data_IF_226002070257
#
_entry.id   IF_226002070257
#
_cell.length_a   1.000
_cell.length_b   1.000
_cell.length_c   1.000
_cell.angle_alpha   90.00
_cell.angle_beta   90.00
_cell.angle_gamma   90.00
#
_symmetry.space_group_name_H-M   'P 1'
#
loop_
_entity.id
_entity.type
_entity.pdbx_description
1 polymer ?
#
# COMPACT_ATOMS: atom_id res chain seq x y z
N UNK A 1 37.74 -22.44 -29.76
CA UNK A 1 37.90 -22.73 -28.46
C UNK A 1 36.93 -22.70 -28.19
N UNK A 2 36.48 -23.22 -27.28
CA UNK A 2 35.12 -23.45 -26.60
C UNK A 2 35.32 -23.86 -24.60
N UNK A 3 35.02 -22.83 -24.11
CA UNK A 3 35.54 -23.36 -23.16
C UNK A 3 33.80 -23.62 -21.65
N UNK A 4 33.67 -24.45 -21.73
CA UNK A 4 32.61 -24.80 -21.01
C UNK A 4 32.92 -24.81 -19.46
N UNK A 5 32.45 -23.86 -18.56
CA UNK A 5 32.26 -23.81 -17.41
C UNK A 5 30.79 -24.38 -16.60
N UNK A 6 31.16 -25.34 -16.48
CA UNK A 6 30.62 -26.27 -15.33
C UNK A 6 29.97 -25.52 -13.85
N UNK A 7 28.84 -25.07 -13.41
CA UNK A 7 28.61 -24.51 -12.39
C UNK A 7 27.93 -25.89 -11.82
N UNK A 8 28.33 -26.25 -10.53
CA UNK A 8 28.16 -27.21 -9.50
C UNK A 8 27.24 -26.78 -8.13
N UNK A 9 25.77 -27.42 -8.62
CA UNK A 9 24.84 -27.27 -7.86
C UNK A 9 24.97 -27.84 -6.21
N UNK A 10 25.28 -26.77 -5.46
CA UNK A 10 25.33 -27.43 -4.22
C UNK A 10 24.01 -26.98 -3.43
N UNK A 11 23.42 -28.61 -3.07
CA UNK A 11 22.13 -28.90 -2.74
C UNK A 11 22.10 -28.65 -1.08
N UNK A 12 21.73 -27.64 -0.85
CA UNK A 12 22.14 -26.97 0.74
C UNK A 12 20.38 -27.76 1.74
N UNK A 13 20.46 -28.76 2.34
CA UNK A 13 18.77 -29.09 3.31
C UNK A 13 19.05 -28.29 4.78
N UNK A 14 17.91 -27.64 4.62
CA UNK A 14 17.75 -26.89 6.29
C UNK A 14 16.90 -27.89 7.00
N UNK A 15 17.00 -28.21 8.35
CA UNK A 15 16.28 -29.30 8.68
C UNK A 15 15.27 -28.57 9.29
N UNK A 16 13.99 -28.67 9.22
CA UNK A 16 12.63 -28.70 9.94
C UNK A 16 12.90 -28.66 12.08
N UNK A 17 12.94 -27.80 12.61
CA UNK A 17 12.43 -27.94 13.99
C UNK A 17 11.78 -27.55 14.36
N UNK A 18 11.06 -28.19 14.96
CA UNK A 18 9.67 -28.27 15.16
C UNK A 18 9.28 -27.64 16.77
N UNK A 19 8.84 -26.70 17.38
CA UNK A 19 8.18 -26.46 18.47
C UNK A 19 6.99 -26.66 18.86
N UNK A 20 6.78 -27.35 20.13
CA UNK A 20 5.64 -27.93 20.34
C UNK A 20 4.76 -26.92 21.89
N UNK A 21 3.70 -26.25 21.46
CA UNK A 21 2.67 -25.49 22.36
C UNK A 21 2.26 -26.80 23.15
N UNK A 22 2.71 -26.52 24.84
CA UNK A 22 2.03 -26.83 26.21
C UNK A 22 0.40 -26.64 26.07
N UNK A 23 -0.73 -27.24 25.98
CA UNK A 23 -1.53 -26.79 26.64
C UNK A 23 -2.42 -26.36 28.03
N UNK A 24 -2.85 -24.83 28.46
CA UNK A 24 -3.21 -24.79 29.82
C UNK A 24 -4.13 -24.48 29.79
N UNK A 25 -4.92 -26.05 31.10
CA UNK A 25 -5.69 -26.13 31.30
C UNK A 25 -6.09 -25.61 32.69
N UNK A 26 -6.55 -24.73 32.92
CA UNK A 26 -6.94 -24.42 34.10
C UNK A 26 -8.64 -24.61 34.40
N UNK A 27 -8.83 -25.12 34.98
CA UNK A 27 -10.39 -25.93 36.12
C UNK A 27 -11.14 -24.80 36.97
N UNK A 28 -11.50 -24.01 36.80
CA UNK A 28 -11.88 -22.77 38.15
C UNK A 28 -13.37 -24.11 38.59
N UNK A 29 -13.02 -24.51 39.61
CA UNK A 29 -13.86 -25.04 40.78
C UNK A 29 -15.15 -24.07 41.14
N UNK A 30 -16.39 -24.69 40.77
CA UNK A 30 -17.89 -23.96 41.17
C UNK A 30 -18.37 -24.16 42.49
N UNK A 31 -17.99 -23.07 43.29
CA UNK A 31 -18.83 -23.52 45.00
C UNK A 31 -20.01 -22.78 44.50
N UNK A 32 -21.39 -23.69 44.73
CA UNK A 32 -22.31 -23.14 45.10
C UNK A 32 -22.68 -22.20 46.66
N UNK A 33 -23.38 -21.10 46.49
CA UNK A 33 -23.80 -21.36 47.95
C UNK A 33 -25.08 -19.81 47.34
N UNK A 34 -26.51 -20.28 47.59
CA UNK A 34 -27.76 -19.70 46.74
C UNK A 34 -28.08 -19.10 48.12
N UNK A 35 -28.42 -17.64 47.49
CA UNK A 35 -29.72 -16.69 48.87
C UNK A 35 -30.40 -16.18 47.72
N UNK A 36 -31.55 -16.09 47.55
CA UNK A 36 -32.26 -15.58 46.88
C UNK A 36 -32.55 -13.87 47.41
N UNK A 37 -32.34 -12.91 46.41
CA UNK A 37 -32.85 -11.68 46.33
C UNK A 37 -33.43 -11.52 45.09
N UNK A 38 -34.72 -10.64 45.78
CA UNK A 38 -36.12 -10.16 44.40
C UNK A 38 -35.32 -9.31 43.17
N UNK A 39 -36.15 -9.56 42.63
CA UNK A 39 -35.58 -8.92 40.90
C UNK A 39 -35.90 -7.68 41.12
N UNK A 40 -35.36 -6.51 40.67
CA UNK A 40 -35.15 -5.53 40.58
C UNK A 40 -34.77 -5.20 38.98
N UNK A 41 -35.82 -4.87 38.32
CA UNK A 41 -36.84 -4.36 37.35
C UNK A 41 -35.74 -3.12 36.55
N UNK A 42 -33.90 -3.30 36.51
CA UNK A 42 -33.51 -2.26 35.57
C UNK A 42 -33.48 -2.50 34.20
N UNK A 43 -34.08 -1.63 33.35
CA UNK A 43 -34.38 -1.55 31.82
C UNK A 43 -32.84 -1.60 31.08
N UNK A 44 -32.32 -2.53 30.99
CA UNK A 44 -31.03 -2.58 30.36
C UNK A 44 -31.56 -1.94 28.69
N UNK A 45 -30.81 -0.40 28.45
CA UNK A 45 -30.85 -0.08 27.31
C UNK A 45 -29.48 -1.07 26.34
N UNK A 46 -30.23 -1.62 25.47
CA UNK A 46 -29.22 -2.72 24.96
C UNK A 46 -28.06 -1.93 24.36
N UNK A 47 -26.33 -2.28 24.67
CA UNK A 47 -25.99 -1.54 23.68
C UNK A 47 -25.95 -1.22 22.05
N UNK A 48 -25.90 0.23 22.19
CA UNK A 48 -25.57 0.47 20.39
C UNK A 48 -24.51 0.07 20.21
N UNK A 49 -24.69 -1.56 19.68
CA UNK A 49 -23.32 -1.82 18.70
C UNK A 49 -22.88 -0.58 18.19
N UNK A 50 -21.92 -0.04 18.05
CA UNK A 50 -21.16 0.83 16.94
C UNK A 50 -20.65 -0.38 15.91
N UNK A 51 -21.71 -0.52 14.94
CA UNK A 51 -21.01 -0.66 13.26
C UNK A 51 -20.03 -0.59 12.84
N UNK A 52 -18.99 -1.65 12.66
CA UNK A 52 -17.35 -1.33 11.89
C UNK A 52 -17.79 -0.39 11.44
N UNK A 53 -16.66 0.54 11.96
CA UNK A 53 -16.98 2.07 10.49
C UNK A 53 -16.39 1.25 9.30
N UNK A 54 -17.31 1.02 8.26
CA UNK A 54 -16.75 0.41 6.96
C UNK A 54 -15.48 1.67 6.36
N UNK A 55 -14.53 1.56 6.34
CA UNK A 55 -13.65 2.72 5.73
C UNK A 55 -14.50 3.25 4.13
N UNK A 56 -14.69 3.94 3.50
CA UNK A 56 -15.32 4.70 2.79
C UNK A 56 -14.43 4.55 1.04
N UNK A 57 -14.59 3.78 0.33
CA UNK A 57 -14.03 3.01 -1.07
C UNK A 57 -13.32 4.55 -1.42
N UNK A 58 -13.49 5.40 -1.29
CA UNK A 58 -12.65 7.31 -1.31
C UNK A 58 -11.62 6.94 -0.26
N UNK A 59 -11.76 6.68 0.69
CA UNK A 59 -10.74 6.64 1.75
C UNK A 59 -9.36 5.90 1.68
N UNK A 60 -10.32 4.42 0.83
CA UNK A 60 -9.31 3.32 0.54
C UNK A 60 -8.36 4.01 -0.54
N UNK A 61 -9.11 4.54 -1.72
CA UNK A 61 -8.12 5.43 -2.28
C UNK A 61 -7.68 6.41 -2.35
N UNK A 62 -7.86 7.12 -1.63
CA UNK A 62 -7.13 8.31 -1.09
C UNK A 62 -5.49 7.59 -0.60
N UNK A 63 -6.06 6.64 0.74
CA UNK A 63 -4.51 5.86 1.26
C UNK A 63 -3.85 5.33 0.26
N UNK A 64 -4.34 4.76 -0.80
CA UNK A 64 -3.97 4.12 -1.77
C UNK A 64 -2.58 4.87 -2.51
N UNK A 65 -2.74 5.82 -2.85
CA UNK A 65 -2.18 7.32 -3.83
C UNK A 65 -1.53 7.31 -3.06
N UNK A 66 -1.94 7.89 -1.53
CA UNK A 66 -0.58 8.38 -0.84
C UNK A 66 0.20 7.68 -0.54
N UNK A 67 -0.04 6.52 -0.41
CA UNK A 67 1.29 5.35 -0.10
C UNK A 67 1.68 4.87 -1.45
N UNK A 68 1.53 4.85 -2.53
CA UNK A 68 2.12 5.27 -3.75
C UNK A 68 3.17 6.28 -4.28
N UNK A 69 2.42 7.52 -3.91
CA UNK A 69 2.98 9.33 -3.88
C UNK A 69 4.52 8.91 -3.23
N UNK A 70 4.49 8.28 -1.74
CA UNK A 70 5.64 8.16 -0.92
C UNK A 70 6.50 7.24 -1.52
N UNK A 71 6.03 6.36 -2.65
CA UNK A 71 7.04 5.62 -2.99
C UNK A 71 8.17 5.99 -4.03
N UNK A 72 7.75 7.34 -4.48
CA UNK A 72 8.07 8.33 -6.11
C UNK A 72 9.58 7.81 -5.50
N UNK A 73 10.04 8.61 -4.50
CA UNK A 73 11.50 9.02 -4.40
C UNK A 73 12.42 7.85 -4.32
N UNK A 74 11.65 6.40 -4.00
CA UNK A 74 12.67 5.28 -3.79
C UNK A 74 12.75 4.92 -5.37
N UNK A 75 12.60 4.97 -6.38
CA UNK A 75 12.86 4.81 -8.15
C UNK A 75 13.63 5.66 -8.31
N UNK A 76 14.96 5.75 -9.27
CA UNK A 76 15.62 5.94 -9.51
C UNK A 76 15.38 5.34 -11.40
N UNK A 77 14.62 6.34 -11.93
CA UNK A 77 14.78 5.82 -13.33
C UNK A 77 16.01 5.52 -13.92
N UNK A 78 17.21 6.49 -13.77
CA UNK A 78 18.06 6.53 -14.57
C UNK A 78 19.42 4.87 -14.17
N UNK A 79 18.86 4.13 -12.72
CA UNK A 79 19.53 3.34 -12.24
C UNK A 79 19.99 2.25 -13.47
N UNK A 80 20.64 1.79 -13.37
CA UNK A 80 20.87 0.37 -14.24
C UNK A 80 19.32 -0.55 -13.93
N UNK A 81 19.51 -0.55 -12.85
CA UNK A 81 18.17 -1.75 -12.30
C UNK A 81 16.88 -1.20 -12.14
N UNK A 82 16.68 -0.07 -12.55
CA UNK A 82 15.00 0.90 -12.60
C UNK A 82 13.98 -0.16 -12.90
N UNK A 83 13.99 -1.15 -13.52
CA UNK A 83 12.79 -2.11 -13.85
C UNK A 83 12.18 -3.01 -12.80
N UNK A 84 14.06 -3.27 -11.85
CA UNK A 84 13.68 -3.92 -10.27
C UNK A 84 13.19 -3.28 -9.48
N UNK A 85 13.73 -1.60 -9.23
CA UNK A 85 13.27 -0.77 -8.26
C UNK A 85 11.51 -1.01 -8.83
N UNK A 86 11.21 -0.39 -9.53
CA UNK A 86 9.94 -0.24 -10.41
C UNK A 86 9.17 -1.44 -9.45
N UNK A 87 9.48 -2.54 -9.95
CA UNK A 87 8.49 -3.84 -9.65
C UNK A 87 8.39 -4.08 -7.81
N UNK A 88 9.56 -3.83 -6.78
CA UNK A 88 9.80 -3.58 -5.76
C UNK A 88 8.93 -2.33 -5.00
N UNK A 89 9.06 -1.43 -5.51
CA UNK A 89 8.07 -0.12 -4.83
C UNK A 89 6.65 -0.06 -5.51
N UNK A 90 6.52 -0.12 -6.49
CA UNK A 90 4.99 -0.25 -6.99
C UNK A 90 4.10 -1.70 -7.42
N UNK A 91 4.60 -2.87 -6.89
CA UNK A 91 3.78 -3.94 -7.10
C UNK A 91 2.18 -3.82 -6.64
N UNK A 92 2.49 -3.38 -5.24
CA UNK A 92 1.46 -3.63 -4.31
C UNK A 92 0.23 -2.35 -4.88
N UNK A 93 0.52 -1.89 -5.43
CA UNK A 93 0.02 -0.37 -5.42
C UNK A 93 -0.96 -0.13 -7.13
N UNK A 94 0.06 -0.67 -8.29
CA UNK A 94 -0.50 -0.79 -9.24
C UNK A 94 -1.07 -1.96 -9.88
N UNK A 95 -1.88 -1.82 -10.62
CA UNK A 95 -2.17 -2.94 -11.90
C UNK A 95 -1.21 -3.73 -12.57
N UNK A 96 -1.03 -5.05 -12.22
CA UNK A 96 0.16 -6.15 -13.52
C UNK A 96 0.25 -5.48 -14.49
N UNK A 97 -0.54 -5.04 -15.59
CA UNK A 97 -0.69 -4.35 -16.79
C UNK A 97 0.36 -3.12 -16.61
N UNK A 98 -0.02 -2.05 -16.00
CA UNK A 98 0.63 -0.83 -15.64
C UNK A 98 1.80 -1.15 -15.02
N UNK A 99 2.21 -1.87 -14.56
CA UNK A 99 3.73 -2.56 -13.55
C UNK A 99 4.65 -2.90 -14.86
N UNK A 100 3.83 -4.21 -15.56
CA UNK A 100 4.41 -4.84 -16.37
C UNK A 100 4.83 -3.47 -17.64
N UNK A 101 4.10 -2.36 -18.09
CA UNK A 101 4.33 -1.90 -19.39
C UNK A 101 5.50 -0.61 -18.67
N UNK A 102 5.79 -0.47 -17.45
CA UNK A 102 6.49 0.37 -16.88
C UNK A 102 7.98 -0.41 -16.84
N UNK A 103 7.86 -1.54 -16.11
CA UNK A 103 9.20 -2.70 -16.40
C UNK A 103 9.93 -2.47 -17.93
N UNK A 104 8.79 -2.61 -19.14
CA UNK A 104 9.22 -2.79 -20.32
C UNK A 104 9.84 -1.18 -20.57
N UNK A 105 9.35 -0.50 -20.16
CA UNK A 105 9.61 1.34 -20.64
C UNK A 105 9.59 2.17 -19.36
N UNK A 106 11.01 2.57 -18.90
CA UNK A 106 11.21 2.68 -17.59
C UNK A 106 10.72 4.06 -17.87
N UNK A 107 10.89 4.81 -18.93
CA UNK A 107 10.66 5.91 -19.42
C UNK A 107 9.15 6.62 -19.28
N UNK A 108 8.28 5.38 -19.35
CA UNK A 108 6.90 5.70 -18.70
C UNK A 108 6.77 5.82 -17.05
N UNK A 109 7.29 4.85 -16.70
CA UNK A 109 6.86 5.19 -15.06
C UNK A 109 7.67 6.52 -14.23
N UNK A 110 6.60 6.72 -13.24
CA UNK A 110 6.70 7.60 -12.22
C UNK A 110 8.11 7.36 -11.66
N UNK A 111 9.06 8.39 -11.14
CA UNK A 111 10.37 8.13 -10.36
C UNK A 111 11.28 9.39 -10.55
N UNK A 112 12.29 9.63 -9.71
CA UNK A 112 13.16 10.07 -10.05
C UNK A 112 14.29 10.44 -11.50
N UNK A 113 14.32 11.58 -11.74
CA UNK A 113 15.43 11.84 -13.15
C UNK A 113 16.49 12.71 -12.61
N UNK A 114 16.68 12.98 -11.52
CA UNK A 114 17.77 13.68 -10.50
C UNK A 114 17.72 13.26 -9.33
N UNK A 115 18.92 13.71 -8.34
CA UNK A 115 18.85 13.69 -7.39
C UNK A 115 18.37 14.77 -6.25
N UNK A 116 17.51 16.34 -6.71
CA UNK A 116 17.32 16.75 -6.17
C UNK A 116 16.51 17.75 -7.63
N UNK A 117 15.59 18.24 -7.19
CA UNK A 117 14.40 18.22 -6.23
C UNK A 117 13.96 16.65 -6.80
N UNK A 118 13.43 15.93 -5.50
CA UNK A 118 12.64 14.71 -5.73
C UNK A 118 11.19 14.50 -5.37
N UNK A 119 10.60 13.47 -6.03
CA UNK A 119 8.90 13.37 -5.54
C UNK A 119 8.93 12.86 -4.47
N UNK A 120 8.30 13.69 -3.61
CA UNK A 120 7.75 13.32 -1.88
C UNK A 120 6.28 12.73 -1.55
N UNK A 121 5.64 13.75 -2.17
CA UNK A 121 3.81 12.90 -2.38
C UNK A 121 3.08 13.42 -4.06
N UNK A 122 1.76 12.76 -3.64
CA UNK A 122 1.00 12.91 -4.67
C UNK A 122 -0.11 13.99 -3.72
N UNK A 123 -0.79 15.28 -4.15
CA UNK A 123 -1.46 16.17 -3.71
C UNK A 123 -2.84 15.61 -4.60
N UNK A 124 -4.07 15.32 -3.67
CA UNK A 124 -5.36 14.78 -4.51
C UNK A 124 -5.90 16.25 -4.55
N UNK A 125 -6.33 16.45 -5.57
CA UNK A 125 -7.10 17.96 -5.59
C UNK A 125 -8.82 17.38 -6.52
N UNK A 126 -8.74 16.33 -7.30
CA UNK A 126 -10.22 15.90 -7.51
C UNK A 126 -9.83 14.21 -7.19
N UNK A 127 -11.59 13.76 -6.57
CA UNK A 127 -11.50 12.02 -6.86
C UNK A 127 -12.59 11.77 -7.79
N UNK A 128 -12.35 11.55 -8.87
CA UNK A 128 -14.14 11.10 -9.45
C UNK A 128 -14.54 10.10 -9.57
N UNK A 129 -15.37 9.56 -9.58
CA UNK A 129 -16.04 8.01 -9.77
C UNK A 129 -16.70 8.27 -10.92
N UNK A 130 -15.80 7.03 -11.60
CA UNK A 130 -16.22 6.73 -13.63
C UNK A 130 -16.69 5.28 -13.11
N UNK A 131 -18.57 5.33 -12.71
CA UNK A 131 -18.88 3.72 -12.85
C UNK A 131 -18.76 3.28 -10.96
N UNK A 132 -18.75 1.98 -11.24
CA UNK A 132 -18.77 1.37 -10.00
C UNK A 132 -17.61 0.51 -9.44
N UNK A 133 -16.61 0.35 -10.80
CA UNK A 133 -15.00 -0.15 -10.20
C UNK A 133 -14.19 0.40 -10.59
N UNK A 134 -14.22 2.48 -11.05
CA UNK A 134 -13.35 3.17 -11.69
C UNK A 134 -13.55 4.07 -10.85
N UNK A 135 -12.24 5.62 -10.50
CA UNK A 135 -12.14 6.40 -10.58
C UNK A 135 -11.28 7.10 -11.24
N UNK A 136 -11.36 8.13 -11.60
CA UNK A 136 -10.51 9.48 -11.86
C UNK A 136 -9.67 10.24 -10.87
N UNK A 137 -8.62 10.34 -10.64
CA UNK A 137 -7.97 11.58 -9.87
C UNK A 137 -6.94 12.44 -10.46
N UNK A 138 -7.34 13.38 -10.04
CA UNK A 138 -6.18 14.51 -10.80
C UNK A 138 -5.96 15.19 -9.22
N UNK A 139 -4.45 15.41 -9.51
CA UNK A 139 -3.32 15.60 -8.21
C UNK A 139 -2.11 16.48 -8.78
N UNK A 140 -1.06 16.86 -7.94
CA UNK A 140 0.21 16.83 -8.48
C UNK A 140 1.47 16.26 -7.65
N UNK A 141 2.23 15.62 -8.24
CA UNK A 141 3.15 15.22 -7.46
C UNK A 141 3.64 16.42 -7.23
N UNK A 142 4.27 16.41 -5.98
CA UNK A 142 4.96 17.28 -5.42
C UNK A 142 6.38 17.20 -5.26
N UNK A 143 6.86 17.81 -5.54
CA UNK A 143 8.73 17.84 -5.39
C UNK A 143 9.06 18.65 -4.40
N UNK A 144 10.29 17.92 -3.76
CA UNK A 144 11.01 18.47 -2.83
C UNK A 144 12.44 18.72 -2.69
N UNK A 145 13.40 19.48 -2.03
CA UNK A 145 14.77 19.68 -1.95
C UNK A 145 14.71 19.50 -0.49
N UNK A 146 16.14 19.46 0.12
CA UNK A 146 16.20 19.71 1.46
C UNK A 146 15.52 20.87 2.26
N UNK A 147 15.71 22.19 1.36
CA UNK A 147 14.84 23.03 1.60
C UNK A 147 13.78 22.74 2.39
N UNK A 148 12.69 22.15 1.63
CA UNK A 148 11.38 22.01 1.76
C UNK A 148 11.44 21.26 2.71
N UNK A 149 11.42 19.92 2.61
CA UNK A 149 11.44 18.90 3.83
C UNK A 149 11.81 20.00 5.15
N UNK A 150 12.77 20.77 5.71
CA UNK A 150 13.15 21.19 6.89
C UNK A 150 12.06 22.16 7.16
N UNK A 151 11.41 23.16 5.91
CA UNK A 151 10.46 24.75 6.17
C UNK A 151 8.86 24.52 5.72
N UNK A 152 9.03 23.45 5.10
CA UNK A 152 7.30 22.86 4.12
C UNK A 152 7.34 23.56 3.25
N UNK A 153 5.92 23.48 2.22
CA UNK A 153 6.17 23.68 1.06
C UNK A 153 6.42 22.79 -0.25
N UNK A 154 7.06 23.35 -1.42
CA UNK A 154 7.09 22.76 -2.15
C UNK A 154 8.44 23.39 -3.21
N UNK A 155 9.12 22.97 -4.11
CA UNK A 155 10.10 22.92 -5.01
C UNK A 155 9.51 23.06 -6.93
N UNK A 156 8.62 21.88 -6.49
CA UNK A 156 7.73 22.06 -7.73
C UNK A 156 6.10 21.28 -7.93
N UNK A 157 5.46 21.45 -8.20
CA UNK A 157 3.89 21.20 -7.88
C UNK A 157 3.33 20.41 -9.99
N UNK A 158 3.85 18.75 -10.18
CA UNK A 158 3.68 18.53 -11.57
C UNK A 158 2.25 18.03 -11.42
N UNK A 159 1.58 18.26 -12.58
CA UNK A 159 0.22 18.30 -12.46
C UNK A 159 0.40 16.80 -12.81
N UNK A 160 -1.06 15.48 -12.36
CA UNK A 160 -1.07 14.17 -12.78
C UNK A 160 -2.50 13.95 -12.84
N UNK A 161 -2.63 12.94 -13.70
CA UNK A 161 -4.11 12.21 -13.74
C UNK A 161 -3.20 10.60 -13.69
N UNK A 162 -4.55 10.11 -12.36
CA UNK A 162 -4.16 8.83 -12.07
C UNK A 162 -5.90 7.99 -12.39
N UNK A 163 -5.94 7.08 -12.91
CA UNK A 163 -6.80 6.01 -12.79
C UNK A 163 -6.73 4.73 -11.67
N UNK A 164 -7.70 5.14 -11.07
CA UNK A 164 -7.92 3.51 -10.31
C UNK A 164 -8.81 2.56 -10.45
N UNK A 165 -8.67 1.39 -10.66
CA UNK A 165 -9.69 0.31 -10.70
C UNK A 165 -9.65 -0.33 -10.09
N UNK A 166 -10.98 -1.07 -9.33
CA UNK A 166 -11.03 -2.14 -8.75
C UNK A 166 -11.01 -3.48 -8.95
N UNK A 167 -10.35 -4.14 -8.85
CA UNK A 167 -10.00 -5.69 -9.18
C UNK A 167 -10.37 -6.79 -8.20
N UNK A 168 -11.37 -7.43 -8.51
CA UNK A 168 -11.66 -8.67 -7.58
C UNK A 168 -11.69 -7.97 -6.12
N UNK A 169 -11.92 -7.04 -5.63
CA UNK A 169 -12.08 -6.38 -4.41
C UNK A 169 -11.17 -5.59 -3.76
N UNK A 170 -10.07 -5.35 -4.64
CA UNK A 170 -8.68 -4.76 -4.28
C UNK A 170 -8.88 -3.60 -5.22
N UNK A 171 -8.41 -2.13 -4.55
CA UNK A 171 -8.44 -1.32 -5.47
C UNK A 171 -6.46 -1.01 -5.90
N UNK A 172 -6.16 -0.60 -7.15
CA UNK A 172 -5.16 -0.68 -7.79
C UNK A 172 -5.15 0.66 -8.56
N UNK A 173 -3.70 1.53 -8.98
CA UNK A 173 -3.82 2.34 -10.02
C UNK A 173 -3.55 1.78 -10.97
N UNK A 174 -4.21 1.61 -12.48
CA UNK A 174 -4.19 1.43 -13.35
C UNK A 174 -3.89 2.19 -14.76
N UNK A 175 -3.36 3.37 -14.01
CA UNK A 175 -2.67 4.81 -14.79
C UNK A 175 -2.50 5.73 -14.08
N UNK A 176 -1.32 6.03 -15.01
CA UNK A 176 -0.70 7.30 -14.66
C UNK A 176 -0.25 7.86 -15.18
N UNK A 177 -0.37 9.76 -15.74
CA UNK A 177 -0.13 10.26 -16.38
C UNK A 177 0.33 11.37 -16.08
N UNK A 178 1.67 12.24 -16.43
CA UNK A 178 1.87 13.94 -15.97
C UNK A 178 0.74 14.58 -16.92
N UNK A 179 0.57 15.76 -16.40
CA UNK A 179 -0.17 16.43 -17.57
C UNK A 179 0.51 17.91 -17.90
N UNK A 180 0.98 18.81 -19.22
CA UNK A 180 1.95 19.30 -19.10
C UNK A 180 0.98 20.92 -19.39
#
# INVERSE_FOLDING_TARGET
>A
MTHNLSVTFLLTIILLTACAIPPNSSEQKIDSNATPTTPVCLTTRPPTQASPSTVSEEDQIKVLVSNFGKRLQNVSLLAPDAPQEIKDQYSEYVSPSLLDMWMNDVSKAPGRLVSSPWPDRIEITTLSKEGSDRYEIRGNVVEVTSVEVLNGGAAAKIPVRLVVQNVQGSWYIAGFKEEQ
#
